data_IF_381514647660
#
_entry.id   IF_381514647660
#
_cell.length_a   1.000
_cell.length_b   1.000
_cell.length_c   1.000
_cell.angle_alpha   90.00
_cell.angle_beta   90.00
_cell.angle_gamma   90.00
#
_symmetry.space_group_name_H-M   'P 1'
#
loop_
_entity.id
_entity.type
_entity.pdbx_description
1 polymer ?
#
# COMPACT_ATOMS: atom_id res chain seq x y z
N UNK A 1 28.91 -6.46 31.95
CA UNK A 1 28.73 -5.21 31.37
C UNK A 1 27.78 -5.54 30.21
N UNK A 2 26.60 -5.35 30.34
CA UNK A 2 25.73 -5.46 29.27
C UNK A 2 25.11 -4.54 28.51
N UNK A 3 25.82 -4.27 27.01
CA UNK A 3 24.84 -3.59 26.12
C UNK A 3 23.61 -3.68 25.56
N UNK A 4 22.79 -2.58 26.20
CA UNK A 4 21.62 -2.74 25.93
C UNK A 4 20.94 -2.12 24.15
N UNK A 5 20.84 -3.38 23.36
CA UNK A 5 20.22 -2.87 22.41
C UNK A 5 19.14 -1.38 21.94
N UNK A 6 19.18 -0.58 20.91
CA UNK A 6 18.10 0.60 21.35
C UNK A 6 16.29 0.54 21.28
N UNK A 7 16.03 0.42 22.01
CA UNK A 7 13.81 0.68 21.90
C UNK A 7 13.65 1.08 20.79
N UNK A 8 13.57 0.76 20.09
CA UNK A 8 12.06 1.42 18.91
C UNK A 8 10.88 1.26 19.52
N UNK A 9 10.84 2.94 19.91
CA UNK A 9 9.34 3.06 20.57
C UNK A 9 8.92 3.63 19.74
N UNK A 10 7.73 2.78 19.05
CA UNK A 10 6.35 3.52 18.35
C UNK A 10 5.50 4.39 19.24
N UNK A 11 5.58 5.69 18.66
CA UNK A 11 4.82 6.64 19.24
C UNK A 11 3.73 6.61 18.23
N UNK A 12 2.20 6.76 18.57
CA UNK A 12 1.11 6.88 17.96
C UNK A 12 1.54 8.59 17.50
N UNK A 13 0.96 8.45 16.22
CA UNK A 13 1.23 10.14 15.93
C UNK A 13 -0.57 10.41 15.43
N UNK A 14 -1.62 10.72 16.60
CA UNK A 14 -2.53 11.37 16.52
C UNK A 14 -2.03 12.65 15.22
N UNK A 15 -2.83 12.50 14.09
CA UNK A 15 -3.34 13.47 13.07
C UNK A 15 -3.95 14.76 13.96
N UNK A 16 -3.04 15.79 13.69
CA UNK A 16 -3.53 17.14 13.60
C UNK A 16 -2.01 17.98 14.11
N UNK A 17 -1.39 18.50 12.88
CA UNK A 17 -0.37 19.65 12.92
C UNK A 17 0.15 19.47 11.85
N UNK A 18 0.16 20.27 10.48
CA UNK A 18 0.97 20.36 9.33
C UNK A 18 2.22 21.16 9.76
N UNK A 19 3.43 20.63 10.05
CA UNK A 19 4.71 20.90 9.82
C UNK A 19 5.65 20.38 9.01
N UNK A 20 6.33 21.12 8.07
CA UNK A 20 7.48 20.93 7.17
C UNK A 20 8.29 19.76 7.55
N UNK A 21 8.32 18.69 6.95
CA UNK A 21 9.84 17.64 7.07
C UNK A 21 10.80 18.42 6.34
N UNK A 22 12.29 18.77 7.11
CA UNK A 22 13.21 19.75 6.55
C UNK A 22 14.10 18.48 5.90
N UNK A 23 13.90 18.53 4.39
CA UNK A 23 14.86 17.53 2.89
C UNK A 23 15.80 17.54 3.61
N UNK A 24 16.61 16.73 3.98
CA UNK A 24 18.19 16.59 4.39
C UNK A 24 18.77 16.74 3.13
N UNK A 25 19.03 17.61 1.92
CA UNK A 25 19.89 17.23 0.78
C UNK A 25 21.53 17.32 1.29
N UNK A 26 22.08 16.04 1.13
CA UNK A 26 23.51 15.47 1.37
C UNK A 26 24.50 16.33 -0.02
N UNK A 27 24.57 17.90 0.19
CA UNK A 27 25.88 18.66 -0.52
C UNK A 27 27.17 18.37 -0.56
N UNK A 28 27.62 16.99 -0.91
CA UNK A 28 28.77 16.89 -0.94
C UNK A 28 29.95 17.92 -1.68
N UNK A 29 30.57 18.42 -0.93
CA UNK A 29 31.55 19.47 -1.67
C UNK A 29 32.36 19.13 -2.43
N UNK A 30 32.16 20.25 -3.39
CA UNK A 30 33.31 20.07 -4.04
C UNK A 30 33.32 21.81 -5.24
N UNK A 31 34.45 22.19 -4.50
CA UNK A 31 35.03 23.34 -4.98
C UNK A 31 35.66 23.54 -6.33
N UNK A 32 34.94 23.75 -7.47
CA UNK A 32 35.74 24.30 -8.45
C UNK A 32 34.94 25.41 -9.37
N UNK A 33 34.80 26.35 -9.67
CA UNK A 33 34.72 27.39 -10.61
C UNK A 33 34.91 27.13 -11.84
N UNK A 34 33.13 27.34 -12.40
CA UNK A 34 33.48 27.65 -14.15
C UNK A 34 31.96 28.12 -14.46
N UNK A 35 32.46 29.80 -15.32
CA UNK A 35 31.91 30.30 -15.85
C UNK A 35 30.13 30.22 -16.35
N UNK A 36 29.69 31.30 -16.26
CA UNK A 36 28.16 31.15 -16.63
C UNK A 36 28.05 30.42 -18.13
N UNK A 37 27.46 29.46 -18.01
CA UNK A 37 26.66 29.25 -19.86
C UNK A 37 25.10 28.50 -19.15
N UNK A 38 24.28 29.38 -19.98
CA UNK A 38 22.84 29.04 -19.89
C UNK A 38 22.69 27.80 -20.10
N UNK A 39 22.68 26.71 -20.04
CA UNK A 39 22.50 25.41 -20.24
C UNK A 39 21.25 25.36 -19.84
N UNK A 40 19.71 25.38 -21.16
CA UNK A 40 18.37 24.91 -20.53
C UNK A 40 18.25 23.47 -20.72
N UNK A 41 18.80 22.82 -19.39
CA UNK A 41 18.60 21.32 -19.22
C UNK A 41 17.17 21.17 -19.41
N UNK A 42 16.41 20.60 -20.48
CA UNK A 42 15.58 20.12 -20.91
C UNK A 42 15.06 18.67 -19.44
N UNK A 43 14.70 19.23 -18.44
CA UNK A 43 14.43 18.24 -17.27
C UNK A 43 13.90 17.21 -18.02
N UNK A 44 13.42 16.52 -18.43
CA UNK A 44 12.31 15.65 -18.68
C UNK A 44 12.60 14.41 -17.49
N UNK A 45 12.28 14.80 -16.49
CA UNK A 45 12.60 14.19 -15.06
C UNK A 45 11.44 13.19 -15.29
N UNK A 46 11.44 11.89 -15.65
CA UNK A 46 11.35 10.92 -14.87
C UNK A 46 11.21 11.01 -13.51
N UNK A 47 10.20 11.41 -12.94
CA UNK A 47 10.05 11.35 -11.56
C UNK A 47 10.11 9.86 -10.92
N UNK A 48 10.89 9.08 -10.70
CA UNK A 48 10.96 7.73 -10.37
C UNK A 48 9.94 8.04 -9.10
N UNK A 49 8.46 7.70 -9.02
CA UNK A 49 7.76 7.80 -8.55
C UNK A 49 7.68 6.79 -7.42
N UNK A 50 8.31 7.11 -6.45
CA UNK A 50 8.95 6.19 -4.97
C UNK A 50 7.46 5.84 -4.60
N UNK A 51 6.81 4.87 -5.08
CA UNK A 51 5.06 3.95 -4.80
C UNK A 51 5.19 3.91 -3.29
N UNK A 52 4.93 4.55 -2.41
CA UNK A 52 3.99 4.25 -0.83
C UNK A 52 3.94 2.55 -1.10
N UNK A 53 4.11 1.93 0.21
CA UNK A 53 4.14 0.78 0.34
C UNK A 53 3.66 1.17 1.70
N UNK A 54 2.06 0.52 1.95
CA UNK A 54 1.05 0.54 3.15
C UNK A 54 1.08 -0.73 3.50
N UNK A 55 1.61 -0.88 4.81
CA UNK A 55 2.04 -2.12 5.85
C UNK A 55 0.53 -2.46 6.55
N UNK A 56 0.52 -3.68 6.57
CA UNK A 56 -0.88 -3.98 7.46
C UNK A 56 -0.62 -5.06 8.29
N UNK A 57 -0.44 -5.25 9.82
CA UNK A 57 -0.29 -6.44 10.59
C UNK A 57 -1.46 -7.29 10.31
N UNK A 58 -1.37 -8.62 10.26
CA UNK A 58 -1.82 -9.85 10.39
C UNK A 58 -1.67 -10.56 11.95
N UNK A 59 -2.84 -11.15 12.25
CA UNK A 59 -2.64 -12.47 12.88
C UNK A 59 -3.29 -13.87 12.39
N UNK A 60 -3.17 -14.87 11.77
CA UNK A 60 -3.31 -15.86 11.67
C UNK A 60 -4.07 -17.14 13.31
N UNK A 61 -5.44 -16.86 12.82
CA UNK A 61 -6.59 -17.42 13.75
C UNK A 61 -7.02 -18.62 13.37
N UNK A 62 -7.56 -19.62 14.47
CA UNK A 62 -7.71 -20.62 14.09
C UNK A 62 -8.86 -21.08 12.98
N UNK A 63 -9.94 -19.96 13.13
CA UNK A 63 -10.43 -19.90 11.71
C UNK A 63 -10.34 -19.81 10.78
N UNK A 64 -9.14 -19.43 10.65
CA UNK A 64 -7.92 -19.01 9.22
C UNK A 64 -7.34 -20.39 8.52
N UNK A 65 -7.29 -21.46 9.18
CA UNK A 65 -6.75 -22.42 8.96
C UNK A 65 -7.45 -23.51 8.70
N UNK A 66 -6.85 -24.69 7.82
CA UNK A 66 -7.42 -25.75 7.40
C UNK A 66 -7.16 -27.29 8.26
N UNK A 67 -7.67 -28.36 7.68
CA UNK A 67 -7.33 -29.68 8.71
C UNK A 67 -5.72 -30.12 8.45
N UNK A 68 -5.27 -29.04 7.54
CA UNK A 68 -3.52 -29.46 6.98
C UNK A 68 -3.03 -28.63 8.41
N UNK A 69 -3.80 -27.45 9.08
CA UNK A 69 -2.90 -27.28 10.06
C UNK A 69 -2.55 -25.36 9.61
N UNK A 70 -2.65 -25.31 7.96
CA UNK A 70 -2.26 -24.12 7.40
C UNK A 70 -3.67 -23.35 7.16
N UNK A 71 -3.11 -22.18 6.83
CA UNK A 71 -4.04 -21.17 6.39
C UNK A 71 -4.47 -21.55 5.07
N UNK A 72 -5.97 -22.11 4.96
CA UNK A 72 -6.88 -22.45 3.80
C UNK A 72 -6.59 -21.32 2.75
N UNK A 73 -6.25 -21.29 1.16
CA UNK A 73 -5.68 -20.74 0.15
C UNK A 73 -6.86 -19.58 0.16
N UNK A 74 -8.16 -19.80 0.18
CA UNK A 74 -8.95 -18.40 -0.06
C UNK A 74 -8.79 -17.56 1.15
N UNK A 75 -8.31 -17.71 2.33
CA UNK A 75 -8.02 -17.06 3.19
C UNK A 75 -7.64 -15.30 3.07
N UNK A 76 -6.32 -16.01 2.10
CA UNK A 76 -5.11 -15.02 1.47
C UNK A 76 -5.80 -13.82 1.41
N UNK A 77 -6.97 -14.20 0.24
CA UNK A 77 -7.76 -12.99 0.00
C UNK A 77 -8.14 -12.09 0.70
N UNK A 78 -8.48 -12.58 1.69
CA UNK A 78 -9.44 -12.27 3.02
C UNK A 78 -8.33 -11.51 3.67
N UNK A 79 -7.34 -11.37 3.88
CA UNK A 79 -5.82 -10.68 4.71
C UNK A 79 -5.56 -9.51 3.70
N UNK A 80 -5.94 -9.87 2.01
CA UNK A 80 -5.33 -8.74 1.25
C UNK A 80 -6.58 -7.63 0.72
N UNK A 81 -7.84 -8.22 1.04
CA UNK A 81 -8.93 -7.49 1.19
C UNK A 81 -9.05 -6.40 2.26
N UNK A 82 -8.86 -7.15 3.76
CA UNK A 82 -8.83 -6.03 4.67
C UNK A 82 -7.58 -5.24 4.73
N UNK A 83 -5.98 -5.31 4.52
CA UNK A 83 -5.64 -4.59 3.73
C UNK A 83 -5.65 -2.98 3.19
N UNK A 84 -6.07 -3.41 1.73
CA UNK A 84 -6.50 -2.97 0.65
C UNK A 84 -7.63 -1.76 2.02
N UNK A 85 -8.77 -2.28 2.41
CA UNK A 85 -9.53 -1.52 3.32
C UNK A 85 -9.35 -0.57 4.32
N UNK A 86 -8.45 -0.98 5.18
CA UNK A 86 -7.54 -0.48 6.32
C UNK A 86 -6.43 0.52 5.48
N UNK A 87 -6.00 0.44 4.09
CA UNK A 87 -5.43 1.61 3.43
C UNK A 87 -6.59 2.74 2.99
N UNK A 88 -7.68 2.51 2.88
CA UNK A 88 -8.61 3.67 2.54
C UNK A 88 -8.82 4.19 3.56
N UNK A 89 -9.08 3.25 4.42
CA UNK A 89 -9.58 4.16 6.17
C UNK A 89 -8.67 4.91 6.39
N UNK A 90 -7.08 4.66 5.98
CA UNK A 90 -6.09 5.84 6.85
C UNK A 90 -5.82 6.71 5.59
N UNK A 91 -6.46 6.22 4.49
CA UNK A 91 -6.62 8.01 3.71
C UNK A 91 -7.77 8.50 3.87
N UNK A 92 -8.66 8.40 5.06
CA UNK A 92 -9.41 9.44 5.27
C UNK A 92 -10.86 8.70 4.52
N UNK A 93 -11.01 7.68 3.56
CA UNK A 93 -11.90 7.62 2.22
C UNK A 93 -12.72 6.73 2.96
N UNK A 94 -13.86 7.15 3.55
CA UNK A 94 -15.19 6.33 3.80
C UNK A 94 -15.68 5.33 2.50
N UNK A 95 -15.91 4.30 2.94
CA UNK A 95 -16.51 3.19 2.23
C UNK A 95 -17.93 3.02 1.82
N UNK A 96 -18.52 3.38 3.67
CA UNK A 96 -19.66 4.03 4.02
C UNK A 96 -20.77 5.19 2.86
N UNK A 97 -20.02 5.77 3.08
CA UNK A 97 -19.76 7.20 1.91
C UNK A 97 -20.12 7.36 0.20
N UNK A 98 -19.18 6.28 0.22
CA UNK A 98 -18.93 5.71 -1.22
C UNK A 98 -20.10 5.17 -1.56
N UNK A 99 -20.40 4.18 -0.90
CA UNK A 99 -21.84 3.32 -1.05
C UNK A 99 -22.89 4.17 -0.98
N UNK A 100 -23.25 5.53 -0.27
CA UNK A 100 -24.32 5.78 -0.28
C UNK A 100 -23.97 7.13 -1.59
N UNK A 101 -23.33 7.22 -1.84
CA UNK A 101 -22.94 7.64 -3.29
C UNK A 101 -22.59 7.01 -4.54
N UNK A 102 -23.66 5.79 -4.61
CA UNK A 102 -23.27 4.49 -5.32
C UNK A 102 -21.75 4.54 -6.06
N UNK A 103 -21.25 4.45 -5.63
CA UNK A 103 -19.80 3.99 -5.85
C UNK A 103 -19.42 3.03 -5.01
N UNK A 104 -18.99 1.92 -5.72
CA UNK A 104 -18.12 0.53 -4.66
C UNK A 104 -16.88 0.59 -5.71
N UNK A 105 -16.24 -0.11 -5.20
CA UNK A 105 -15.15 -0.97 -5.68
C UNK A 105 -14.93 -2.44 -5.77
N UNK A 106 -15.12 -2.67 -6.96
CA UNK A 106 -15.64 -4.61 -7.08
C UNK A 106 -14.40 -5.26 -7.31
N UNK A 107 -13.86 -6.05 -6.75
CA UNK A 107 -12.78 -7.17 -7.52
C UNK A 107 -12.97 -7.57 -8.59
N UNK A 108 -12.23 -7.35 -10.06
CA UNK A 108 -12.27 -8.22 -11.28
C UNK A 108 -11.68 -9.27 -11.23
N UNK A 109 -10.29 -9.06 -10.94
CA UNK A 109 -9.21 -10.76 -11.46
C UNK A 109 -8.58 -10.25 -9.87
N UNK A 110 -7.98 -11.61 -9.92
CA UNK A 110 -7.13 -11.81 -8.46
C UNK A 110 -6.08 -12.77 -9.16
N UNK A 111 -5.26 -12.85 -9.15
CA UNK A 111 -3.94 -13.76 -9.35
C UNK A 111 -2.74 -13.69 -8.17
N UNK A 112 -2.66 -15.11 -7.67
CA UNK A 112 -2.24 -15.44 -6.31
C UNK A 112 -0.89 -16.43 -6.67
N UNK A 113 -0.09 -16.09 -6.22
CA UNK A 113 1.37 -17.46 -5.76
C UNK A 113 1.44 -17.48 -4.49
N UNK A 114 1.22 -18.56 -4.38
CA UNK A 114 1.67 -19.38 -2.68
C UNK A 114 2.99 -20.18 -2.71
N UNK A 115 4.19 -19.08 -2.09
CA UNK A 115 4.99 -19.67 -2.30
C UNK A 115 5.63 -20.30 -0.57
N UNK A 116 4.73 -19.86 0.88
CA UNK A 116 4.90 -21.04 1.77
C UNK A 116 3.55 -20.79 2.18
N UNK A 117 3.48 -22.14 3.41
CA UNK A 117 2.34 -22.16 4.04
C UNK A 117 2.50 -21.19 4.78
N UNK A 118 1.32 -20.42 5.80
CA UNK A 118 1.50 -19.86 6.57
C UNK A 118 0.24 -20.89 7.70
N UNK A 119 0.65 -20.92 9.45
CA UNK A 119 0.42 -21.54 9.97
C UNK A 119 -0.78 -20.55 11.04
N UNK A 120 -1.25 -21.04 12.20
CA UNK A 120 -1.79 -20.65 13.27
C UNK A 120 -0.78 -19.80 14.41
N UNK A 121 -1.03 -18.89 14.47
CA UNK A 121 -0.70 -18.18 15.98
C UNK A 121 0.34 -17.38 14.63
N UNK A 122 0.48 -16.89 13.79
CA UNK A 122 1.89 -17.02 12.81
C UNK A 122 1.24 -15.11 13.18
N UNK A 123 2.26 -14.14 13.31
CA UNK A 123 2.24 -12.58 13.05
C UNK A 123 2.72 -12.55 11.71
N UNK A 124 2.02 -11.77 10.84
CA UNK A 124 2.89 -11.27 9.67
C UNK A 124 2.38 -10.62 8.96
N UNK A 125 2.73 -9.78 7.93
CA UNK A 125 2.42 -8.51 7.88
C UNK A 125 1.69 -8.03 5.83
N UNK A 126 0.97 -7.70 5.81
CA UNK A 126 0.25 -7.22 4.03
C UNK A 126 0.92 -6.19 3.74
N UNK A 127 2.03 -6.27 2.60
CA UNK A 127 2.34 -5.52 2.09
C UNK A 127 1.59 -5.01 0.82
N UNK A 128 1.18 -3.52 0.81
CA UNK A 128 0.14 -3.93 -0.17
C UNK A 128 0.41 -1.99 -0.89
N UNK A 129 0.61 -2.26 -2.49
CA UNK A 129 1.18 -0.99 -3.37
C UNK A 129 0.09 -1.03 -4.04
N UNK A 130 -0.02 0.25 -5.01
CA UNK A 130 -0.81 0.30 -6.53
C UNK A 130 -0.02 0.75 -7.71
N UNK A 131 0.22 -0.26 -8.34
CA UNK A 131 1.19 -0.50 -9.40
C UNK A 131 0.47 -0.49 -10.52
N UNK A 132 -1.12 0.60 -10.39
CA UNK A 132 -1.13 0.92 -12.08
C UNK A 132 -2.87 1.58 -11.54
N UNK A 133 -2.73 2.94 -11.80
CA UNK A 133 -4.11 4.05 -11.59
C UNK A 133 -4.88 4.26 -13.27
N UNK A 134 -5.91 3.73 -13.29
CA UNK A 134 -6.65 4.31 -14.57
C UNK A 134 -7.77 4.89 -13.93
N UNK A 135 -8.49 5.41 -14.98
CA UNK A 135 -9.68 6.37 -14.76
C UNK A 135 -10.96 5.65 -14.16
N UNK A 136 -10.58 4.23 -14.07
CA UNK A 136 -11.90 3.24 -13.61
C UNK A 136 -11.37 2.29 -13.16
N UNK A 137 -10.03 1.79 -12.83
CA UNK A 137 -9.77 0.77 -12.25
C UNK A 137 -7.87 0.89 -11.80
N UNK A 138 -8.05 0.24 -10.36
CA UNK A 138 -6.59 -0.05 -9.74
C UNK A 138 -6.21 -1.36 -9.86
N UNK A 139 -5.02 -1.41 -10.35
CA UNK A 139 -4.04 -2.50 -9.90
C UNK A 139 -3.13 -2.69 -8.42
N UNK A 140 -3.53 -3.68 -7.40
CA UNK A 140 -2.84 -3.47 -6.37
C UNK A 140 -2.08 -4.51 -6.26
N UNK A 141 -0.64 -4.48 -6.29
CA UNK A 141 0.22 -5.60 -5.61
C UNK A 141 0.35 -5.61 -4.61
N UNK A 142 -0.06 -7.17 -4.02
CA UNK A 142 -0.11 -7.37 -2.50
C UNK A 142 1.30 -8.70 -2.30
N UNK A 143 1.74 -8.67 -1.00
CA UNK A 143 2.75 -9.59 -0.72
C UNK A 143 2.17 -9.97 1.16
N UNK A 144 2.35 -11.20 1.63
CA UNK A 144 2.31 -11.87 2.67
C UNK A 144 3.39 -11.83 3.09
N UNK A 145 3.83 -11.40 4.21
CA UNK A 145 5.60 -11.73 4.62
C UNK A 145 5.44 -11.68 6.20
N UNK A 146 6.71 -12.04 6.27
CA UNK A 146 7.08 -12.40 8.04
C UNK A 146 7.78 -11.10 8.14
N UNK A 147 8.51 -10.95 9.48
CA UNK A 147 9.16 -9.79 9.89
C UNK A 147 10.36 -9.70 9.60
N UNK A 148 10.85 -10.87 8.68
CA UNK A 148 12.21 -11.42 8.03
C UNK A 148 12.50 -11.20 6.75
N UNK A 149 10.92 -10.42 6.22
CA UNK A 149 10.76 -10.14 4.92
C UNK A 149 10.16 -11.18 4.03
N UNK A 150 10.18 -12.71 4.33
CA UNK A 150 9.95 -14.22 4.02
C UNK A 150 8.27 -14.03 3.10
N UNK A 151 8.49 -14.26 2.24
CA UNK A 151 7.48 -14.34 1.54
C UNK A 151 6.42 -15.22 1.77
N UNK A 152 5.34 -15.57 2.46
CA UNK A 152 4.29 -16.53 2.46
C UNK A 152 2.95 -16.73 0.79
N UNK A 153 2.77 -15.71 0.66
CA UNK A 153 1.57 -14.97 -0.41
C UNK A 153 2.15 -14.04 -1.50
N UNK A 154 1.95 -13.91 -2.65
CA UNK A 154 2.07 -12.41 -3.52
C UNK A 154 0.96 -12.42 -4.35
N UNK A 155 0.47 -11.52 -4.93
CA UNK A 155 -0.33 -11.03 -6.01
C UNK A 155 -0.66 -10.14 -6.66
N UNK A 156 -1.72 -10.20 -7.66
CA UNK A 156 -1.98 -8.95 -7.88
C UNK A 156 -3.74 -8.75 -7.83
N UNK A 157 -4.42 -7.79 -7.30
CA UNK A 157 -5.60 -7.73 -7.70
C UNK A 157 -6.24 -6.58 -8.96
N UNK A 158 -6.74 -6.66 -9.33
CA UNK A 158 -7.73 -5.60 -10.42
C UNK A 158 -8.67 -5.34 -9.58
N UNK A 159 -9.11 -4.09 -9.24
CA UNK A 159 -10.10 -3.78 -9.08
C UNK A 159 -10.44 -2.45 -9.32
N UNK A 160 -12.37 -3.23 -9.58
CA UNK A 160 -12.73 -1.65 -10.71
C UNK A 160 -13.71 -0.83 -9.59
N UNK A 161 -14.04 0.87 -10.17
CA UNK A 161 -14.51 1.38 -9.79
C UNK A 161 -15.83 1.31 -10.20
N UNK A 162 -17.35 1.07 -9.68
CA UNK A 162 -18.48 1.05 -10.01
C UNK A 162 -19.75 1.88 -10.07
N UNK A 163 -20.71 2.05 -10.05
CA UNK A 163 -21.90 2.84 -10.01
C UNK A 163 -22.89 1.51 -9.58
N UNK A 164 -22.62 1.18 -8.28
CA UNK A 164 -23.27 0.28 -7.69
C UNK A 164 -24.87 -0.24 -8.10
N UNK A 165 -25.49 0.41 -8.39
CA UNK A 165 -27.08 0.77 -9.01
C UNK A 165 -26.94 -0.30 -10.18
N UNK A 166 -26.04 -0.14 -11.23
CA UNK A 166 -26.36 -0.53 -12.55
C UNK A 166 -24.63 -1.53 -12.76
N UNK A 167 -23.79 -1.56 -11.31
CA UNK A 167 -22.73 -2.62 -11.87
C UNK A 167 -22.16 -1.87 -13.35
N UNK A 168 -21.83 -1.12 -13.41
CA UNK A 168 -21.42 -0.33 -14.42
C UNK A 168 -19.84 0.51 -14.23
N UNK A 169 -18.82 0.41 -14.98
CA UNK A 169 -17.76 1.15 -14.48
C UNK A 169 -17.97 2.96 -14.52
N UNK A 170 -17.45 3.15 -13.53
CA UNK A 170 -17.61 4.94 -13.08
C UNK A 170 -16.10 5.29 -13.09
N UNK A 171 -15.79 6.31 -13.37
CA UNK A 171 -14.78 7.25 -12.86
C UNK A 171 -13.92 7.12 -11.39
N UNK A 172 -13.11 6.59 -10.89
CA UNK A 172 -12.78 6.74 -9.37
C UNK A 172 -12.99 8.45 -8.85
N UNK A 173 -13.72 8.53 -7.56
CA UNK A 173 -13.66 9.72 -7.25
C UNK A 173 -11.84 10.40 -6.72
N UNK A 174 -12.20 11.81 -7.58
CA UNK A 174 -10.75 13.04 -7.76
C UNK A 174 -10.21 12.77 -6.10
N UNK A 175 -10.58 12.88 -5.37
CA UNK A 175 -9.97 13.31 -4.10
C UNK A 175 -9.35 11.73 -3.83
N UNK A 176 -10.40 10.76 -4.33
CA UNK A 176 -9.07 9.02 -3.80
C UNK A 176 -7.50 9.51 -5.21
N UNK A 177 -8.61 9.71 -6.39
CA UNK A 177 -6.72 9.72 -7.23
C UNK A 177 -5.70 10.29 -6.61
N UNK A 178 -6.40 11.55 -5.63
CA UNK A 178 -5.49 12.82 -5.56
C UNK A 178 -4.31 11.79 -3.81
N UNK A 179 -5.54 11.05 -3.01
CA UNK A 179 -4.83 10.31 -2.15
C UNK A 179 -3.89 9.55 -2.57
N UNK A 180 -4.03 8.95 -3.76
CA UNK A 180 -2.86 7.33 -4.31
C UNK A 180 -2.10 8.13 -4.90
N UNK A 181 -1.91 9.51 -5.54
CA UNK A 181 -1.25 10.29 -6.57
C UNK A 181 -0.09 10.93 -5.50
N UNK A 182 -0.89 11.45 -4.35
CA UNK A 182 0.32 11.89 -3.47
C UNK A 182 0.70 11.24 -2.34
N UNK A 183 0.27 9.48 -2.37
CA UNK A 183 0.69 8.69 -1.70
C UNK A 183 2.32 8.27 -2.58
N UNK A 184 1.81 8.44 -3.76
CA UNK A 184 2.92 7.67 -4.51
C UNK A 184 4.39 8.13 -5.38
#
# INVERSE_FOLDING_TARGET
MGSLGPILIYKSLNCAQTRAIPIYIFVGSFTSLVSLGIVSVNFSTKICLFQMTFYWPISVYYEDTDAGGVVYHSNYLNFFERARTEWLNALGVSQTALLANDTAFVVKRAELDFRKAARFEQNLIVETKVIELKKASLVFHQRLVDHQGECYCEGTVLVVCVALSRMRPRAIPLNIVQEFDSAS
#
